data_IF_463591515065
#
_entry.id   IF_463591515065
#
_cell.length_a   1.000
_cell.length_b   1.000
_cell.length_c   1.000
_cell.angle_alpha   90.00
_cell.angle_beta   90.00
_cell.angle_gamma   90.00
#
_symmetry.space_group_name_H-M   'P 1'
#
loop_
_entity.id
_entity.type
_entity.pdbx_description
1 polymer ?
#
# COMPACT_ATOMS: atom_id res chain seq x y z
N UNK A 1 -26.27 34.90 -17.87
CA UNK A 1 -25.49 34.08 -17.60
C UNK A 1 -26.04 32.93 -18.13
N UNK A 2 -25.71 31.98 -18.82
CA UNK A 2 -26.22 31.26 -19.48
C UNK A 2 -26.16 29.87 -18.95
N UNK A 3 -27.12 29.38 -18.78
CA UNK A 3 -27.70 28.06 -17.90
C UNK A 3 -26.50 26.75 -18.52
N UNK A 4 -25.90 26.61 -19.64
CA UNK A 4 -24.61 26.60 -20.17
C UNK A 4 -23.60 26.31 -19.61
N UNK A 5 -23.50 27.59 -19.23
CA UNK A 5 -22.45 28.20 -18.33
C UNK A 5 -22.54 27.67 -16.95
N UNK A 6 -23.63 27.42 -16.19
CA UNK A 6 -23.88 26.97 -14.78
C UNK A 6 -23.55 25.53 -14.91
N UNK A 7 -23.81 24.43 -15.82
CA UNK A 7 -23.23 22.93 -15.88
C UNK A 7 -22.32 22.77 -16.39
N UNK A 8 -21.18 23.62 -16.91
CA UNK A 8 -20.30 23.17 -16.86
C UNK A 8 -18.88 23.26 -15.51
N UNK A 9 -19.81 24.45 -15.20
CA UNK A 9 -19.11 24.89 -13.90
C UNK A 9 -19.16 24.14 -12.48
N UNK A 10 -20.71 23.52 -12.26
CA UNK A 10 -20.53 22.47 -11.06
C UNK A 10 -20.11 21.12 -11.62
N UNK A 11 -20.06 20.29 -13.15
CA UNK A 11 -19.42 19.39 -13.54
C UNK A 11 -17.77 19.74 -13.19
N UNK A 12 -17.06 20.71 -13.61
CA UNK A 12 -15.54 21.06 -12.92
C UNK A 12 -15.70 21.13 -11.58
N UNK A 13 -16.55 21.75 -10.77
CA UNK A 13 -16.51 21.54 -9.39
C UNK A 13 -16.61 20.23 -8.81
N UNK A 14 -17.02 18.76 -9.10
CA UNK A 14 -17.51 17.93 -8.95
C UNK A 14 -16.59 16.82 -9.02
N UNK A 15 -15.28 17.68 -10.15
CA UNK A 15 -14.77 16.66 -10.63
C UNK A 15 -13.18 17.01 -9.36
N UNK A 16 -13.36 18.07 -8.90
CA UNK A 16 -12.12 18.29 -7.60
C UNK A 16 -12.12 17.60 -6.22
N UNK A 17 -13.46 17.17 -5.86
CA UNK A 17 -13.65 16.65 -4.99
C UNK A 17 -13.58 15.23 -4.55
N UNK A 18 -13.43 14.67 -5.91
CA UNK A 18 -12.99 13.39 -5.72
C UNK A 18 -11.61 12.72 -5.66
N UNK A 19 -10.90 13.42 -5.56
CA UNK A 19 -8.98 12.95 -5.30
C UNK A 19 -8.93 12.88 -4.20
N UNK A 20 -9.29 12.93 -3.22
CA UNK A 20 -8.99 12.77 -1.41
C UNK A 20 -9.20 11.09 -1.52
N UNK A 21 -8.51 10.02 -2.08
CA UNK A 21 -8.69 8.92 -1.23
C UNK A 21 -7.41 8.71 -0.06
N UNK A 22 -8.21 8.61 0.88
CA UNK A 22 -6.83 7.94 2.09
C UNK A 22 -6.38 6.90 1.24
N UNK A 23 -4.81 6.90 2.12
CA UNK A 23 -3.60 5.53 1.64
C UNK A 23 -4.19 4.64 2.37
N UNK A 24 -3.82 3.10 1.89
CA UNK A 24 -4.81 1.85 1.74
C UNK A 24 -3.70 1.30 3.02
N UNK A 25 -4.11 0.94 4.15
CA UNK A 25 -3.28 0.20 5.21
C UNK A 25 -2.19 -0.83 4.59
N UNK A 26 -0.93 -0.73 4.96
CA UNK A 26 -0.21 -1.43 4.43
C UNK A 26 0.84 -2.52 5.86
N UNK A 27 1.00 -3.88 5.22
CA UNK A 27 1.37 -4.61 6.23
C UNK A 27 2.80 -4.81 5.83
N UNK A 28 3.89 -4.23 6.16
CA UNK A 28 5.32 -4.57 5.39
C UNK A 28 6.27 -5.97 6.60
N UNK A 29 6.53 -6.63 5.26
CA UNK A 29 7.36 -8.32 5.98
C UNK A 29 8.64 -7.88 5.32
N UNK A 30 9.63 -8.22 6.16
CA UNK A 30 11.24 -9.08 5.87
C UNK A 30 10.67 -10.43 5.76
N UNK A 31 10.72 -10.90 4.86
CA UNK A 31 10.43 -12.49 4.66
C UNK A 31 11.27 -13.19 3.85
N UNK A 32 11.63 -14.51 3.93
CA UNK A 32 12.10 -15.29 2.45
C UNK A 32 11.59 -15.27 1.05
N UNK A 33 12.06 -15.62 0.00
CA UNK A 33 11.59 -15.75 -1.16
C UNK A 33 10.65 -17.09 -1.51
N UNK A 34 9.51 -16.70 -2.06
CA UNK A 34 8.49 -17.68 -2.35
C UNK A 34 7.49 -17.87 -0.82
N UNK A 35 7.92 -17.37 -0.11
CA UNK A 35 6.59 -17.32 1.15
C UNK A 35 5.99 -16.19 1.38
N UNK A 36 6.05 -14.75 0.24
CA UNK A 36 4.46 -14.35 0.33
C UNK A 36 4.38 -14.25 -1.38
N UNK A 37 4.12 -15.27 -1.46
CA UNK A 37 3.26 -15.72 -3.02
C UNK A 37 1.90 -14.95 -2.98
N UNK A 38 1.31 -14.12 -4.06
CA UNK A 38 0.10 -14.13 -4.43
C UNK A 38 -0.90 -14.95 -3.68
N UNK A 39 -0.67 -16.11 -4.06
CA UNK A 39 -1.99 -17.40 -3.61
C UNK A 39 -1.66 -17.37 -1.62
N UNK A 40 -0.93 -17.18 -1.43
CA UNK A 40 -0.52 -16.75 0.22
C UNK A 40 -1.21 -15.53 0.91
N UNK A 41 -0.68 -14.41 0.16
CA UNK A 41 -1.49 -13.22 1.11
C UNK A 41 -2.68 -12.84 -0.19
N UNK A 42 -3.26 -12.92 -0.99
CA UNK A 42 -4.56 -12.69 -1.46
C UNK A 42 -5.07 -12.36 -0.64
N UNK A 43 -6.06 -13.73 -0.56
CA UNK A 43 -6.85 -14.04 0.83
C UNK A 43 -6.64 -13.02 1.98
N UNK A 44 -5.87 -12.76 2.45
CA UNK A 44 -5.64 -11.68 3.67
C UNK A 44 -5.69 -10.77 3.55
N UNK A 45 -4.87 -9.93 2.34
CA UNK A 45 -5.41 -8.68 1.81
C UNK A 45 -7.25 -8.52 1.48
N UNK A 46 -7.54 -9.06 0.70
CA UNK A 46 -9.29 -9.05 0.93
C UNK A 46 -9.73 -8.98 2.05
N UNK A 47 -9.68 -9.86 2.88
CA UNK A 47 -10.02 -10.07 4.42
C UNK A 47 -9.56 -9.15 5.14
N UNK A 48 -8.64 -8.11 5.07
CA UNK A 48 -8.31 -7.80 5.86
C UNK A 48 -8.09 -5.90 5.65
N UNK A 49 -8.36 -5.87 4.29
CA UNK A 49 -8.67 -4.25 3.64
C UNK A 49 -7.18 -3.94 3.49
N UNK A 50 -6.04 -4.81 3.47
CA UNK A 50 -5.11 -4.30 3.60
C UNK A 50 -3.86 -4.41 2.25
N UNK A 51 -2.44 -3.58 2.08
CA UNK A 51 -1.76 -4.55 0.99
C UNK A 51 -0.80 -4.94 2.10
N UNK A 52 -0.24 -6.17 1.29
CA UNK A 52 0.72 -6.79 2.04
C UNK A 52 2.39 -6.68 1.05
N UNK A 53 3.81 -5.93 1.68
CA UNK A 53 4.61 -5.01 0.81
C UNK A 53 5.72 -6.35 1.22
N UNK A 54 6.45 -6.92 0.77
CA UNK A 54 7.29 -7.99 0.95
C UNK A 54 8.88 -7.45 0.48
N UNK A 55 9.68 -7.58 1.52
CA UNK A 55 11.31 -7.20 0.85
C UNK A 55 11.85 -8.70 1.28
N UNK A 56 12.65 -9.31 0.46
CA UNK A 56 13.19 -10.40 0.72
C UNK A 56 14.47 -10.00 1.28
N UNK A 57 15.19 -11.32 1.58
CA UNK A 57 15.98 -11.81 2.46
C UNK A 57 16.68 -13.09 1.87
N UNK A 58 17.71 -13.22 1.36
CA UNK A 58 18.63 -14.45 1.27
C UNK A 58 19.67 -14.85 2.11
N UNK A 59 19.41 -14.48 2.99
CA UNK A 59 20.40 -15.12 4.49
C UNK A 59 19.81 -14.83 5.94
N UNK A 60 20.34 -15.61 7.19
CA UNK A 60 20.12 -14.81 8.32
C UNK A 60 20.82 -13.47 8.49
N UNK A 61 21.87 -13.80 8.15
CA UNK A 61 22.94 -12.72 7.85
C UNK A 61 22.07 -11.23 7.45
N UNK A 62 21.91 -11.32 6.47
CA UNK A 62 21.18 -10.68 5.63
C UNK A 62 20.14 -10.01 6.56
N UNK A 63 18.82 -10.71 7.49
CA UNK A 63 18.22 -10.49 7.75
C UNK A 63 18.34 -9.26 9.07
N UNK A 64 20.09 -10.05 9.89
CA UNK A 64 20.19 -9.85 11.09
C UNK A 64 20.65 -8.11 11.04
N UNK A 65 21.53 -8.22 9.65
CA UNK A 65 22.19 -6.37 9.05
C UNK A 65 20.66 -5.59 8.60
N UNK A 66 19.70 -6.31 8.48
CA UNK A 66 18.62 -5.20 7.84
C UNK A 66 17.89 -4.35 9.51
N UNK A 67 17.57 -5.57 9.79
CA UNK A 67 17.48 -5.24 11.45
C UNK A 67 17.68 -4.82 12.70
N UNK A 68 19.30 -4.62 12.53
CA UNK A 68 20.33 -3.86 13.07
C UNK A 68 20.75 -2.80 12.89
N UNK A 69 20.71 -2.57 11.31
CA UNK A 69 21.25 -1.15 10.45
C UNK A 69 20.19 -0.07 10.17
N UNK A 70 18.96 -0.29 10.98
CA UNK A 70 18.15 1.00 11.45
C UNK A 70 17.34 0.85 10.54
N UNK A 71 17.08 -0.32 10.04
CA UNK A 71 15.48 -0.49 9.02
C UNK A 71 14.72 -1.55 9.85
N UNK A 72 14.94 -1.67 10.86
CA UNK A 72 13.86 -2.35 11.41
C UNK A 72 12.60 -2.01 12.10
N UNK A 73 12.00 -0.78 11.90
CA UNK A 73 11.08 -0.27 12.43
C UNK A 73 10.04 0.19 10.39
N UNK A 74 11.04 -0.34 9.78
CA UNK A 74 10.80 -0.44 8.22
C UNK A 74 9.77 -1.52 8.42
N UNK A 75 9.43 -2.45 9.00
CA UNK A 75 8.98 -4.04 8.76
C UNK A 75 8.19 -4.10 10.27
N UNK A 76 7.11 -4.35 9.84
CA UNK A 76 6.26 -5.40 11.22
C UNK A 76 6.37 -6.60 11.25
N UNK A 77 7.06 -7.38 10.69
CA UNK A 77 7.24 -8.35 11.05
C UNK A 77 8.42 -8.87 10.32
#
# INVERSE_FOLDING_TARGET
>A
MTRRTFIFTVLFMAFFVSACKKPEPMLSLLVWEGYADTSFVRNFEVTHHCKVVASYMGSSDELVAKLRGGSAANYDV
#
